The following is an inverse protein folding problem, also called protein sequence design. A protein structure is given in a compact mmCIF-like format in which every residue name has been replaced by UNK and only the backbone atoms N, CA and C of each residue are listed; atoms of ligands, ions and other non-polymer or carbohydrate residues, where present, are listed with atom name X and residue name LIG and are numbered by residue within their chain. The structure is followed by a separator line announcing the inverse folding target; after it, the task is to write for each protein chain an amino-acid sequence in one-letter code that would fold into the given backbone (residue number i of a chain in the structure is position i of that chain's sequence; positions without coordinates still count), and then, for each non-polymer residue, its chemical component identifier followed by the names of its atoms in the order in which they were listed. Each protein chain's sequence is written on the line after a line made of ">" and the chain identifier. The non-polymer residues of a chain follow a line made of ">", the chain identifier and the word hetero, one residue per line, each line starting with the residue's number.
data_IF_979955528819
#
_entry.id   IF_979955528819
#
_cell.length_a   1.000
_cell.length_b   1.000
_cell.length_c   1.000
_cell.angle_alpha   90.00
_cell.angle_beta   90.00
_cell.angle_gamma   90.00
#
_symmetry.space_group_name_H-M   'P 1'
#
loop_
_entity.id
_entity.type
_entity.pdbx_description
1 polymer ?
#
# COMPACT_ATOMS: atom_id res chain seq x y z
N UNK A 1 -3.66 11.89 14.52
CA UNK A 1 -2.14 11.22 13.99
C UNK A 1 -2.54 11.44 12.50
N UNK A 2 -1.92 11.61 11.83
CA UNK A 2 -1.16 11.41 10.23
C UNK A 2 -1.11 9.95 9.69
N UNK A 3 -1.72 10.18 8.61
CA UNK A 3 -2.01 8.72 8.12
C UNK A 3 -0.09 8.86 7.05
N UNK A 4 -0.01 7.53 6.68
CA UNK A 4 1.49 7.59 6.59
C UNK A 4 1.39 7.93 5.06
N UNK A 5 2.41 8.37 4.51
CA UNK A 5 2.51 9.09 3.24
C UNK A 5 2.78 7.86 2.22
N UNK A 6 2.57 7.72 0.89
CA UNK A 6 2.70 6.63 -0.01
C UNK A 6 4.56 5.94 -0.06
N UNK A 7 4.77 7.14 -0.26
CA UNK A 7 6.61 7.06 -0.10
C UNK A 7 6.94 6.23 1.41
N UNK A 8 6.46 6.74 2.76
CA UNK A 8 6.61 5.98 3.75
C UNK A 8 6.48 4.28 3.54
N UNK A 9 5.10 4.31 2.80
CA UNK A 9 4.61 2.96 2.52
C UNK A 9 5.34 2.49 1.71
N UNK A 10 6.12 2.70 1.17
CA UNK A 10 6.87 1.84 -0.23
C UNK A 10 8.08 1.82 0.35
N UNK A 11 8.82 2.91 1.41
CA UNK A 11 10.14 2.55 1.84
C UNK A 11 9.57 1.29 2.71
N UNK A 12 9.10 1.11 3.64
CA UNK A 12 9.18 0.20 4.74
C UNK A 12 8.43 -1.52 3.51
N UNK A 13 7.78 -1.50 2.94
CA UNK A 13 7.55 -2.62 2.32
C UNK A 13 8.85 -3.17 1.36
N UNK A 14 9.76 -1.95 1.26
CA UNK A 14 10.74 -2.29 -0.09
C UNK A 14 12.00 -3.08 1.44
N UNK A 15 11.61 -2.28 2.18
CA UNK A 15 12.99 -2.52 3.26
C UNK A 15 12.66 -3.74 3.96
N UNK A 16 11.51 -4.50 4.12
CA UNK A 16 11.30 -5.64 4.26
C UNK A 16 10.93 -7.21 3.11
N UNK A 17 11.83 -6.33 1.79
CA UNK A 17 12.11 -7.22 1.20
C UNK A 17 11.20 -7.72 0.22
N UNK A 18 10.29 -7.09 0.42
CA UNK A 18 8.63 -6.98 -0.23
C UNK A 18 8.79 -6.34 -1.33
N UNK A 19 7.52 -6.18 -2.12
CA UNK A 19 7.34 -5.56 -3.65
C UNK A 19 5.80 -4.65 -3.59
N UNK A 20 6.39 -3.34 -3.87
CA UNK A 20 5.34 -2.23 -4.36
C UNK A 20 4.90 -1.67 -5.34
N UNK A 21 4.06 -1.85 -6.35
CA UNK A 21 3.85 -1.18 -7.46
C UNK A 21 2.63 -0.93 -7.68
N UNK A 22 1.62 0.68 -8.21
CA UNK A 22 1.10 0.76 -8.60
C UNK A 22 0.59 0.02 -9.89
N UNK A 23 -0.97 -0.21 -9.82
CA UNK A 23 -1.62 -0.65 -10.98
C UNK A 23 -2.65 0.18 -11.86
N UNK A 24 -2.31 0.25 -12.93
CA UNK A 24 -3.36 1.22 -14.20
C UNK A 24 -4.80 0.71 -13.77
N UNK A 25 -5.06 0.10 -12.62
CA UNK A 25 -6.69 0.31 -12.68
C UNK A 25 -7.46 0.84 -11.03
N UNK A 26 -8.64 0.81 -11.52
CA UNK A 26 -9.32 1.58 -9.47
C UNK A 26 -10.29 0.55 -9.24
N UNK A 27 -10.55 0.03 -7.90
CA UNK A 27 -11.23 -0.99 -7.59
C UNK A 27 -12.32 0.40 -6.41
N UNK A 28 -13.77 0.25 -7.05
CA UNK A 28 -14.81 1.36 -6.16
C UNK A 28 -13.64 2.94 -6.39
N UNK A 29 -13.32 3.65 -7.83
CA UNK A 29 -13.36 4.49 -7.74
C UNK A 29 -11.67 5.09 -7.39
N UNK A 30 -11.28 4.17 -6.75
CA UNK A 30 -10.11 4.03 -5.90
C UNK A 30 -8.67 3.53 -6.80
N UNK A 31 -7.45 4.28 -6.33
CA UNK A 31 -6.07 3.99 -7.00
C UNK A 31 -5.79 2.67 -6.65
N UNK A 32 -5.80 1.48 -7.16
CA UNK A 32 -5.67 0.43 -6.86
C UNK A 32 -3.59 -0.04 -6.93
N UNK A 33 -3.21 -0.44 -5.41
CA UNK A 33 -1.79 -0.81 -5.38
C UNK A 33 -1.51 -2.02 -5.61
N UNK A 34 -0.39 -3.07 -6.07
CA UNK A 34 -0.10 -4.43 -5.15
C UNK A 34 1.15 -4.07 -4.55
N UNK A 35 0.85 -4.95 -3.44
CA UNK A 35 1.53 -4.95 -2.59
C UNK A 35 2.19 -6.51 -1.65
N UNK A 36 3.03 -6.88 -2.16
CA UNK A 36 3.19 -8.83 -1.99
C UNK A 36 2.81 -9.56 -2.91
N UNK A 37 2.39 -8.99 -3.97
CA UNK A 37 1.33 -9.83 -4.94
C UNK A 37 0.13 -10.01 -4.74
N UNK A 38 -0.59 -8.46 -3.48
CA UNK A 38 -1.63 -8.52 -3.11
C UNK A 38 -2.41 -7.32 -3.53
N UNK A 39 -3.52 -7.06 -4.43
CA UNK A 39 -4.09 -6.22 -4.47
C UNK A 39 -4.80 -5.40 -3.90
N UNK A 40 -4.61 -4.37 -3.71
CA UNK A 40 -5.63 -3.45 -2.63
C UNK A 40 -5.64 -1.88 -2.53
N UNK A 41 -6.57 -1.21 -2.44
CA UNK A 41 -6.86 0.06 -2.50
C UNK A 41 -5.73 1.01 -1.81
N UNK A 42 -5.40 1.91 -2.17
CA UNK A 42 -4.92 3.14 -1.12
C UNK A 42 -5.08 3.02 0.32
N UNK A 43 -6.65 3.33 0.89
CA UNK A 43 -7.25 2.85 1.90
C UNK A 43 -6.78 1.37 2.57
N UNK A 44 -6.87 0.90 2.20
CA UNK A 44 -6.76 -0.70 2.69
C UNK A 44 -5.16 -0.64 2.70
N UNK A 45 -4.38 -0.03 2.18
CA UNK A 45 -2.83 -0.30 2.20
C UNK A 45 -2.69 0.65 3.14
N UNK A 46 -2.83 1.48 3.44
CA UNK A 46 -2.93 2.54 4.87
C UNK A 46 -3.42 1.97 5.80
N UNK A 47 -4.67 1.54 6.32
CA UNK A 47 -4.84 0.47 7.11
C UNK A 47 -4.26 -0.36 7.76
N UNK A 48 -3.89 -1.00 6.75
CA UNK A 48 -2.86 -2.53 6.64
C UNK A 48 -1.28 -1.91 7.47
N UNK A 49 -0.92 -0.94 6.94
CA UNK A 49 0.41 -0.41 7.50
C UNK A 49 0.56 -0.21 9.00
N UNK A 50 -1.22 0.72 9.10
CA UNK A 50 -1.10 1.27 10.24
C UNK A 50 -0.80 0.16 11.87
N UNK A 51 -1.59 -1.05 11.03
CA UNK A 51 -2.09 -1.94 12.06
C UNK A 51 -0.72 -2.80 11.76
N UNK A 52 0.41 -2.65 11.55
CA UNK A 52 1.65 -3.51 11.31
C UNK A 52 1.47 -4.66 10.66
N UNK A 53 0.79 -4.83 9.77
CA UNK A 53 0.70 -5.73 8.86
C UNK A 53 0.90 -6.19 7.37
N UNK A 54 1.76 -4.81 6.84
CA UNK A 54 1.99 -4.91 5.59
C UNK A 54 3.81 -4.89 5.61
#
# INVERSE_FOLDING_TARGET
>A
MKNPTLTQIRQHVEATGGTYSRQNITLAGNPAYQVNGVTMTKNDMIERFMRGIL
#
